data_IF_539452978379
#
_entry.id   IF_539452978379
#
_cell.length_a   1.000
_cell.length_b   1.000
_cell.length_c   1.000
_cell.angle_alpha   90.00
_cell.angle_beta   90.00
_cell.angle_gamma   90.00
#
_symmetry.space_group_name_H-M   'P 1'
#
loop_
_entity.id
_entity.type
_entity.pdbx_description
1 polymer ?
#
# COMPACT_ATOMS: atom_id res chain seq x y z
N UNK A 1 26.67 18.65 -19.78
CA UNK A 1 27.09 18.13 -18.79
C UNK A 1 27.94 19.02 -17.78
N UNK A 2 27.92 18.24 -16.96
CA UNK A 2 29.05 19.43 -15.57
C UNK A 2 29.82 19.87 -15.27
N UNK A 3 30.47 20.64 -15.54
CA UNK A 3 31.92 21.56 -15.51
C UNK A 3 32.18 21.23 -14.30
N UNK A 4 32.25 20.19 -13.28
CA UNK A 4 32.74 19.78 -12.12
C UNK A 4 33.60 21.16 -11.55
N UNK A 5 35.19 21.54 -12.28
CA UNK A 5 35.96 22.31 -11.44
C UNK A 5 35.26 24.02 -11.29
N UNK A 6 33.88 23.95 -11.65
CA UNK A 6 33.50 25.57 -11.31
C UNK A 6 32.80 25.45 -9.66
N UNK A 7 33.15 23.96 -9.07
CA UNK A 7 32.15 23.80 -7.52
C UNK A 7 33.85 23.00 -7.02
N UNK A 8 33.75 24.40 -5.66
CA UNK A 8 34.37 24.03 -4.88
C UNK A 8 33.82 22.46 -4.00
N UNK A 9 34.52 21.57 -2.87
CA UNK A 9 33.70 20.79 -1.94
C UNK A 9 32.91 21.45 -0.89
N UNK A 10 31.54 21.15 -1.08
CA UNK A 10 30.81 21.37 -0.50
C UNK A 10 29.25 21.21 -1.23
N UNK A 11 28.34 22.28 -0.92
CA UNK A 11 26.80 22.11 -1.20
C UNK A 11 26.44 23.46 -2.40
N UNK A 12 26.32 23.13 -3.17
CA UNK A 12 25.69 24.33 -4.65
C UNK A 12 24.43 24.47 -5.04
N UNK A 13 24.53 25.59 -5.89
CA UNK A 13 23.22 25.24 -6.31
C UNK A 13 23.46 26.04 -8.14
N UNK A 14 22.98 25.35 -8.98
CA UNK A 14 23.13 26.37 -10.13
C UNK A 14 22.20 26.00 -11.16
N UNK A 15 22.39 26.44 -12.79
CA UNK A 15 20.94 26.12 -13.61
C UNK A 15 21.29 24.87 -13.95
N UNK A 16 20.24 24.31 -14.32
CA UNK A 16 20.33 22.72 -14.89
C UNK A 16 20.57 23.00 -16.47
N UNK A 17 21.63 21.83 -16.78
CA UNK A 17 21.85 22.06 -18.33
C UNK A 17 21.10 21.57 -19.23
N UNK A 18 20.12 20.83 -18.22
CA UNK A 18 19.50 20.36 -19.42
C UNK A 18 18.12 21.07 -19.91
N UNK A 19 17.21 21.70 -18.54
CA UNK A 19 15.93 21.88 -18.67
C UNK A 19 16.50 23.31 -18.68
N UNK A 20 17.50 23.63 -18.83
CA UNK A 20 18.01 25.57 -18.80
C UNK A 20 16.95 26.71 -18.46
N UNK A 21 15.96 26.73 -17.36
CA UNK A 21 15.40 27.78 -16.86
C UNK A 21 16.32 28.67 -16.37
N UNK A 22 15.80 29.67 -15.98
CA UNK A 22 17.05 30.76 -15.26
C UNK A 22 16.68 30.49 -13.57
N UNK A 23 16.23 29.33 -13.07
CA UNK A 23 16.42 29.34 -11.41
C UNK A 23 17.78 28.14 -11.46
N UNK A 24 18.12 28.16 -9.79
CA UNK A 24 19.45 27.21 -9.40
C UNK A 24 18.49 25.44 -9.04
N UNK A 25 17.79 25.14 -10.24
CA UNK A 25 16.87 24.29 -9.62
C UNK A 25 18.17 22.63 -9.81
N UNK A 26 19.23 22.60 -10.10
CA UNK A 26 20.71 21.96 -9.85
C UNK A 26 20.60 21.96 -8.58
N UNK A 27 20.61 21.11 -7.95
CA UNK A 27 21.57 20.85 -6.59
C UNK A 27 22.70 19.86 -7.14
N UNK A 28 24.04 20.74 -6.66
CA UNK A 28 25.51 19.55 -6.86
C UNK A 28 26.34 19.95 -5.67
N UNK A 29 26.55 18.70 -5.40
CA UNK A 29 27.12 18.09 -4.05
C UNK A 29 28.38 17.34 -4.04
N UNK A 30 29.62 18.02 -4.25
CA UNK A 30 30.98 18.00 -4.33
C UNK A 30 31.57 17.10 -2.54
N UNK A 31 32.15 16.20 -3.01
CA UNK A 31 32.40 14.92 -1.54
C UNK A 31 33.68 15.60 -1.57
N UNK A 32 34.70 15.41 -2.34
CA UNK A 32 35.85 15.59 -2.43
C UNK A 32 36.87 15.58 -4.34
N UNK A 33 37.58 15.74 -4.20
CA UNK A 33 38.03 16.32 -6.04
C UNK A 33 37.81 15.00 -6.93
N UNK A 34 37.32 14.03 -6.43
CA UNK A 34 37.18 12.55 -7.37
C UNK A 34 35.66 12.36 -7.42
N UNK A 35 34.92 12.65 -6.22
CA UNK A 35 33.51 11.87 -5.57
C UNK A 35 32.51 13.75 -5.91
N UNK A 36 31.42 13.52 -6.55
CA UNK A 36 30.33 14.44 -6.56
C UNK A 36 29.40 14.24 -7.19
N UNK A 37 27.91 14.49 -6.94
CA UNK A 37 26.56 14.42 -7.56
C UNK A 37 25.88 15.40 -7.77
N UNK A 38 25.21 15.74 -8.96
CA UNK A 38 24.55 16.46 -8.93
C UNK A 38 23.28 16.16 -9.42
N UNK A 39 22.10 16.74 -9.23
CA UNK A 39 20.88 16.20 -9.08
C UNK A 39 19.46 17.59 -9.25
N UNK A 40 18.83 17.53 -10.50
CA UNK A 40 18.00 18.68 -10.80
C UNK A 40 16.59 17.77 -10.35
N UNK A 41 16.73 18.60 -8.97
CA UNK A 41 14.81 18.24 -8.35
C UNK A 41 14.00 18.82 -9.33
N UNK A 42 13.93 19.26 -10.72
CA UNK A 42 12.63 19.14 -11.61
C UNK A 42 12.58 18.12 -12.60
N UNK A 43 13.95 18.24 -13.37
CA UNK A 43 13.51 17.21 -13.91
C UNK A 43 14.24 15.64 -13.90
N UNK A 44 14.64 15.43 -12.80
CA UNK A 44 15.14 14.50 -12.44
C UNK A 44 16.71 14.19 -13.13
N UNK A 45 17.41 14.71 -13.61
CA UNK A 45 18.78 14.46 -14.12
C UNK A 45 19.96 14.76 -13.30
N UNK A 46 20.53 13.50 -13.20
CA UNK A 46 21.49 13.27 -12.34
C UNK A 46 22.41 12.82 -13.43
N UNK A 47 23.52 13.16 -12.94
CA UNK A 47 25.17 13.37 -12.95
C UNK A 47 26.12 12.88 -11.96
N UNK A 48 26.71 11.79 -12.36
CA UNK A 48 27.84 11.61 -10.82
C UNK A 48 29.69 11.54 -11.38
N UNK A 49 29.92 12.35 -10.65
CA UNK A 49 31.43 12.10 -10.60
C UNK A 49 32.34 11.40 -9.91
N UNK A 50 32.89 10.20 -10.35
CA UNK A 50 33.01 9.42 -9.48
C UNK A 50 34.29 8.75 -9.82
N UNK A 51 35.77 8.51 -8.93
CA UNK A 51 36.79 7.93 -9.39
C UNK A 51 36.44 6.63 -10.31
N UNK A 52 36.66 6.11 -11.71
CA UNK A 52 36.19 4.81 -12.28
C UNK A 52 37.20 4.06 -11.54
N UNK A 53 37.70 3.74 -10.42
CA UNK A 53 38.08 2.63 -10.31
C UNK A 53 37.37 1.34 -9.81
N UNK A 54 37.27 0.44 -10.38
CA UNK A 54 36.61 -0.83 -10.21
C UNK A 54 37.20 -1.23 -8.62
N UNK A 55 36.37 -1.53 -8.02
CA UNK A 55 36.53 -2.26 -6.78
C UNK A 55 36.86 -3.62 -7.38
N UNK A 56 38.05 -3.69 -6.71
CA UNK A 56 39.00 -5.42 -6.65
C UNK A 56 37.93 -6.49 -6.41
N UNK A 57 37.69 -7.69 -6.82
CA UNK A 57 37.05 -8.78 -6.20
C UNK A 57 36.99 -9.13 -4.67
N UNK A 58 38.10 -8.80 -3.90
CA UNK A 58 37.95 -8.48 -2.56
C UNK A 58 36.97 -7.07 -1.70
N UNK A 59 37.10 -6.09 -2.52
CA UNK A 59 36.11 -5.01 -2.07
C UNK A 59 34.95 -5.27 -2.73
N UNK A 60 34.63 -5.48 -3.67
CA UNK A 60 33.43 -5.97 -4.33
C UNK A 60 32.83 -7.24 -3.14
N UNK A 61 33.44 -8.24 -2.91
CA UNK A 61 33.02 -9.20 -1.95
C UNK A 61 32.85 -8.81 -0.60
N UNK A 62 33.54 -8.08 0.30
CA UNK A 62 33.33 -6.97 1.36
C UNK A 62 32.36 -6.21 1.26
N UNK A 63 32.05 -5.43 0.34
CA UNK A 63 30.96 -4.35 0.28
C UNK A 63 29.86 -5.49 -0.23
N UNK A 64 29.38 -6.58 -0.33
CA UNK A 64 28.57 -7.43 -0.29
C UNK A 64 28.51 -8.11 0.76
N UNK A 65 28.83 -8.33 1.55
CA UNK A 65 29.12 -9.04 3.12
C UNK A 65 28.45 -7.78 3.78
N UNK A 66 29.19 -6.47 3.93
CA UNK A 66 28.51 -5.23 4.81
C UNK A 66 26.95 -5.58 4.20
N UNK A 67 26.35 -4.89 3.09
CA UNK A 67 24.95 -4.81 2.71
C UNK A 67 24.41 -6.21 3.65
N UNK A 68 24.84 -7.50 3.07
CA UNK A 68 23.84 -8.55 3.65
C UNK A 68 24.10 -8.22 5.08
N UNK A 69 24.86 -8.11 5.96
CA UNK A 69 25.27 -7.82 7.19
C UNK A 69 24.03 -6.72 7.57
N UNK A 70 23.79 -5.53 7.03
CA UNK A 70 23.63 -4.28 7.20
C UNK A 70 21.76 -4.99 7.00
N UNK A 71 21.26 -5.32 5.54
CA UNK A 71 19.90 -5.65 5.74
C UNK A 71 19.74 -6.86 6.51
N UNK A 72 20.47 -8.10 7.01
CA UNK A 72 20.04 -8.91 8.29
C UNK A 72 19.98 -8.41 9.49
N UNK A 73 20.75 -7.51 9.45
CA UNK A 73 19.51 -6.83 11.36
C UNK A 73 18.83 -5.77 10.95
N UNK A 74 18.69 -4.99 9.97
CA UNK A 74 17.68 -4.48 9.59
C UNK A 74 16.36 -5.31 9.48
N UNK A 75 16.54 -6.57 8.71
CA UNK A 75 15.19 -7.64 8.69
C UNK A 75 15.27 -8.06 10.20
N UNK A 76 15.93 -8.24 10.82
CA UNK A 76 15.95 -8.63 12.30
C UNK A 76 14.93 -7.32 13.59
N UNK A 77 15.89 -6.62 13.48
CA UNK A 77 14.87 -5.33 14.03
C UNK A 77 13.38 -5.27 13.62
N UNK A 78 13.27 -5.31 11.95
CA UNK A 78 12.01 -5.00 11.87
C UNK A 78 10.89 -6.26 12.21
N UNK A 79 11.34 -7.42 12.13
CA UNK A 79 10.90 -8.48 12.67
C UNK A 79 10.54 -8.24 14.42
N UNK A 80 11.37 -8.06 14.95
CA UNK A 80 10.91 -7.97 16.12
C UNK A 80 10.04 -6.54 16.68
N UNK A 81 10.06 -5.43 15.85
CA UNK A 81 9.31 -4.41 15.92
C UNK A 81 7.91 -5.00 15.58
N UNK A 82 7.54 -5.93 14.57
CA UNK A 82 6.73 -6.37 14.13
C UNK A 82 5.76 -7.75 15.25
N UNK A 83 6.85 -8.08 16.06
CA UNK A 83 6.46 -8.98 16.90
C UNK A 83 6.13 -8.21 18.40
N UNK A 84 6.38 -7.10 18.66
CA UNK A 84 5.97 -6.11 19.80
C UNK A 84 4.69 -5.54 19.50
N UNK A 85 4.43 -5.58 18.08
CA UNK A 85 3.09 -5.03 17.34
C UNK A 85 1.99 -5.78 17.41
N UNK A 86 2.72 -6.75 17.01
CA UNK A 86 1.72 -8.07 16.91
C UNK A 86 0.70 -8.63 18.69
N UNK A 87 1.73 -8.47 19.40
CA UNK A 87 1.43 -9.07 20.95
C UNK A 87 0.87 -7.75 21.21
N UNK A 88 0.77 -6.65 20.96
CA UNK A 88 0.01 -5.35 21.20
C UNK A 88 -1.36 -5.27 20.64
N UNK A 89 -1.47 -5.68 19.38
CA UNK A 89 -2.66 -5.84 18.83
C UNK A 89 -3.33 -7.15 18.97
N UNK A 90 -3.08 -8.20 19.59
CA UNK A 90 -3.64 -9.61 20.42
C UNK A 90 -4.29 -9.23 21.73
N UNK A 91 -3.42 -8.56 22.43
CA UNK A 91 -3.96 -8.14 23.68
C UNK A 91 -5.43 -7.21 23.79
N UNK A 92 -5.66 -6.10 22.53
CA UNK A 92 -6.34 -5.51 21.95
C UNK A 92 -7.71 -5.65 21.32
N UNK A 93 -7.07 -6.76 21.05
CA UNK A 93 -8.56 -7.36 20.11
C UNK A 93 -9.05 -8.42 21.02
N UNK A 94 -8.45 -9.05 22.34
CA UNK A 94 -8.89 -9.86 22.81
C UNK A 94 -9.96 -9.37 24.20
N UNK A 95 -9.43 -8.05 24.11
CA UNK A 95 -10.06 -6.83 24.97
C UNK A 95 -11.58 -6.66 24.46
N UNK A 96 -11.43 -5.74 23.39
CA UNK A 96 -12.11 -5.56 22.27
C UNK A 96 -13.84 -6.29 21.94
N UNK A 97 -14.74 -5.93 22.24
CA UNK A 97 -16.15 -6.38 21.90
C UNK A 97 -16.16 -6.37 20.68
N UNK A 98 -17.87 -7.35 20.47
CA UNK A 98 -18.82 -7.62 19.10
C UNK A 98 -19.17 -6.02 18.93
N UNK A 99 -19.02 -5.59 17.65
CA UNK A 99 -19.78 -4.47 17.05
C UNK A 99 -21.26 -4.61 17.04
N UNK A 100 -22.22 -3.63 17.51
CA UNK A 100 -23.41 -3.46 17.45
C UNK A 100 -23.41 -2.79 16.76
N UNK A 101 -23.35 -1.21 16.70
CA UNK A 101 -23.16 -0.36 16.15
C UNK A 101 -22.34 0.59 16.27
N UNK A 102 -21.70 1.54 14.66
CA UNK A 102 -20.40 2.33 14.72
C UNK A 102 -21.03 3.56 13.73
N UNK A 103 -20.96 4.58 13.85
CA UNK A 103 -21.04 5.67 12.35
C UNK A 103 -20.15 5.37 10.98
N UNK A 104 -18.91 4.84 11.45
CA UNK A 104 -18.65 4.77 10.36
C UNK A 104 -19.47 3.28 9.22
N UNK A 105 -19.83 2.37 9.91
CA UNK A 105 -20.40 1.71 9.25
C UNK A 105 -21.96 1.75 8.70
N UNK A 106 -22.84 2.87 9.27
CA UNK A 106 -24.18 3.18 8.81
C UNK A 106 -23.94 4.16 8.14
N UNK A 107 -22.71 5.17 7.86
CA UNK A 107 -22.65 5.81 6.89
C UNK A 107 -22.52 5.23 5.50
N UNK A 108 -21.51 3.79 5.44
CA UNK A 108 -21.04 3.30 4.29
C UNK A 108 -22.19 2.32 4.14
N UNK A 109 -22.91 2.17 4.78
CA UNK A 109 -24.02 0.95 4.82
C UNK A 109 -23.53 -0.29 4.73
N UNK A 110 -22.89 -0.95 5.55
CA UNK A 110 -22.15 -1.76 5.32
C UNK A 110 -22.13 -2.71 6.77
N UNK A 111 -22.26 -4.31 7.19
CA UNK A 111 -22.25 -4.87 8.26
C UNK A 111 -20.58 -4.70 8.94
N UNK A 112 -20.54 -5.11 10.02
CA UNK A 112 -19.28 -5.48 10.78
C UNK A 112 -18.45 -6.22 10.51
N UNK A 113 -18.61 -7.35 9.64
CA UNK A 113 -18.09 -8.49 9.26
C UNK A 113 -16.84 -8.92 9.91
N UNK A 114 -16.67 -9.27 11.47
CA UNK A 114 -15.78 -10.06 12.21
C UNK A 114 -14.74 -8.87 12.42
N UNK A 115 -15.26 -7.61 12.50
CA UNK A 115 -14.70 -6.41 13.39
C UNK A 115 -15.17 -6.35 14.71
N UNK A 116 -14.23 -5.75 15.56
CA UNK A 116 -14.63 -5.46 16.72
C UNK A 116 -14.22 -4.37 17.61
N UNK A 117 -14.91 -3.68 18.81
CA UNK A 117 -14.94 -2.74 19.17
C UNK A 117 -14.02 -2.33 20.31
N UNK A 118 -13.16 -1.28 20.66
CA UNK A 118 -12.39 -0.99 21.81
C UNK A 118 -12.72 0.50 21.86
N UNK A 119 -13.87 0.63 23.11
CA UNK A 119 -13.79 2.58 23.32
C UNK A 119 -15.01 2.53 21.91
N UNK A 120 -14.75 3.76 21.39
CA UNK A 120 -15.27 4.07 20.04
C UNK A 120 -14.94 3.92 18.66
N UNK A 121 -13.43 3.34 19.17
CA UNK A 121 -12.93 2.86 17.79
C UNK A 121 -13.32 1.17 16.97
N UNK A 122 -13.90 1.20 15.86
CA UNK A 122 -13.70 -0.34 15.45
C UNK A 122 -12.07 -0.54 15.13
N UNK A 123 -11.90 -1.85 15.24
CA UNK A 123 -10.88 -2.77 15.02
C UNK A 123 -10.52 -3.71 13.90
N UNK A 124 -10.14 -3.58 12.95
CA UNK A 124 -10.04 -4.40 12.20
C UNK A 124 -8.37 -5.45 12.28
N UNK A 125 -8.50 -6.66 12.27
CA UNK A 125 -7.70 -7.62 12.25
C UNK A 125 -6.89 -7.77 10.82
N UNK A 126 -5.35 -7.51 11.41
CA UNK A 126 -4.76 -8.01 9.91
C UNK A 126 -3.75 -9.19 10.00
N UNK A 127 -4.73 -10.55 9.21
CA UNK A 127 -3.79 -11.67 9.53
C UNK A 127 -2.47 -12.47 8.59
N UNK A 128 -1.73 -12.79 8.51
CA UNK A 128 -1.27 -13.46 7.70
C UNK A 128 -2.32 -14.50 7.09
N UNK A 129 -1.26 -15.51 5.76
CA UNK A 129 -1.33 -16.46 5.34
C UNK A 129 -1.73 -17.24 6.52
N UNK A 130 -0.89 -17.64 7.12
CA UNK A 130 -1.60 -18.68 8.24
C UNK A 130 -2.49 -18.26 9.13
N UNK A 131 -3.38 -17.49 8.96
CA UNK A 131 -4.44 -16.72 10.08
C UNK A 131 -3.96 -15.98 11.21
N UNK A 132 -2.17 -16.38 11.58
CA UNK A 132 -1.72 -15.25 12.65
C UNK A 132 -2.22 -13.67 12.53
N UNK A 133 -2.51 -13.21 14.05
CA UNK A 133 -2.97 -11.98 13.84
C UNK A 133 -1.51 -11.09 14.40
N UNK A 134 -1.41 -9.94 13.16
CA UNK A 134 0.18 -9.55 13.13
C UNK A 134 -0.05 -7.93 12.91
N UNK A 135 -1.73 -7.21 13.11
CA UNK A 135 -1.39 -5.82 13.09
C UNK A 135 -2.84 -5.50 13.14
N UNK A 136 -3.67 -4.58 13.68
CA UNK A 136 -4.83 -4.00 13.68
C UNK A 136 -5.03 -2.45 12.54
N UNK A 137 -5.46 -2.46 11.72
CA UNK A 137 -6.37 -0.94 11.75
C UNK A 137 -7.45 -0.66 12.44
N UNK A 138 -7.47 0.66 13.21
CA UNK A 138 -8.17 1.11 13.81
C UNK A 138 -9.25 2.24 12.68
N UNK A 139 -10.15 2.22 13.18
CA UNK A 139 -11.45 3.34 12.07
C UNK A 139 -12.29 4.51 13.82
N UNK A 140 -11.98 5.36 13.72
CA UNK A 140 -12.72 6.34 13.95
C UNK A 140 -14.01 6.61 14.07
N UNK A 141 -15.28 7.29 14.21
CA UNK A 141 -16.23 7.58 14.35
C UNK A 141 -16.67 8.50 13.00
N UNK A 142 -15.64 9.59 13.31
CA UNK A 142 -15.41 9.87 11.82
C UNK A 142 -14.77 9.32 10.68
N UNK A 143 -14.25 8.60 10.53
CA UNK A 143 -13.74 7.75 9.73
C UNK A 143 -12.29 7.61 9.66
N UNK A 144 -11.43 7.93 10.02
CA UNK A 144 -9.93 8.19 10.19
C UNK A 144 -9.69 6.96 10.60
N UNK A 145 -8.72 6.77 10.03
CA UNK A 145 -8.23 5.04 9.50
C UNK A 145 -6.66 4.82 10.01
N UNK A 146 -6.41 4.16 11.22
CA UNK A 146 -4.98 4.32 11.76
C UNK A 146 -4.55 2.76 11.37
N UNK A 147 -3.14 2.24 11.43
CA UNK A 147 -2.52 0.99 11.51
C UNK A 147 -1.70 1.28 13.25
N UNK A 148 -1.91 -0.08 13.89
CA UNK A 148 -1.10 -0.35 14.60
C UNK A 148 0.56 0.21 14.77
N UNK A 149 1.54 1.31 15.07
CA UNK A 149 2.88 1.59 14.74
C UNK A 149 3.37 0.19 15.05
N UNK A 150 4.46 -0.05 13.62
CA UNK A 150 5.32 -1.08 13.78
C UNK A 150 4.35 -2.43 13.56
N UNK A 151 3.21 -2.30 13.31
CA UNK A 151 2.53 -3.80 12.94
C UNK A 151 2.86 -3.76 11.45
N UNK A 152 3.03 -5.18 10.92
CA UNK A 152 3.12 -5.48 9.95
C UNK A 152 1.69 -5.95 8.98
N UNK A 153 1.31 -4.99 8.25
CA UNK A 153 0.47 -4.75 7.38
C UNK A 153 0.96 -5.45 5.98
N UNK A 154 1.87 -5.97 5.46
CA UNK A 154 2.62 -6.21 4.43
C UNK A 154 2.75 -7.85 3.81
N UNK A 155 0.83 -8.26 3.30
CA UNK A 155 0.81 -9.23 3.03
C UNK A 155 -0.54 -9.52 4.44
N UNK A 156 -0.64 -9.04 4.36
CA UNK A 156 -1.57 -9.21 5.70
C UNK A 156 -2.76 -8.97 5.42
N UNK A 157 -4.11 -9.66 5.78
CA UNK A 157 -5.41 -8.85 5.25
C UNK A 157 -6.25 -9.22 5.97
N UNK A 158 -7.52 -8.54 6.53
CA UNK A 158 -9.19 -9.30 6.80
C UNK A 158 -9.60 -10.00 5.56
N UNK A 159 -10.18 -11.24 6.40
CA UNK A 159 -11.38 -11.99 5.87
C UNK A 159 -12.71 -12.09 6.04
N UNK A 160 -13.38 -11.53 4.98
CA UNK A 160 -14.77 -11.74 5.43
C UNK A 160 -14.86 -12.87 4.49
N UNK A 161 -16.51 -13.71 5.22
CA UNK A 161 -16.45 -14.89 4.71
C UNK A 161 -15.60 -16.33 4.44
N UNK A 162 -16.42 -17.17 3.69
CA UNK A 162 -15.37 -18.35 3.77
C UNK A 162 -15.18 -18.91 2.25
N UNK A 163 -13.81 -18.68 1.51
CA UNK A 163 -13.61 -19.05 0.28
C UNK A 163 -14.30 -20.06 -0.11
N UNK A 164 -15.00 -20.48 -1.29
CA UNK A 164 -15.30 -21.22 -2.12
C UNK A 164 -15.42 -21.57 -3.74
N UNK A 165 -14.72 -21.87 -4.14
CA UNK A 165 -14.40 -21.48 -5.82
C UNK A 165 -13.89 -20.25 -6.30
N UNK A 166 -14.04 -19.63 -5.17
CA UNK A 166 -13.71 -17.71 -6.07
C UNK A 166 -13.36 -17.19 -4.53
N UNK A 167 -11.95 -16.15 -4.54
CA UNK A 167 -11.86 -15.13 -3.49
C UNK A 167 -11.52 -13.94 -4.01
N UNK A 168 -12.37 -12.94 -3.72
CA UNK A 168 -11.93 -11.64 -3.78
C UNK A 168 -10.76 -10.84 -3.08
N UNK A 169 -9.85 -9.87 -3.77
CA UNK A 169 -9.21 -9.21 -3.07
C UNK A 169 -9.78 -7.56 -3.10
N UNK A 170 -9.85 -7.05 -2.11
CA UNK A 170 -10.67 -5.77 -2.36
C UNK A 170 -9.17 -4.70 -1.60
N UNK A 171 -9.64 -3.69 -1.89
CA UNK A 171 -8.51 -2.19 -1.66
C UNK A 171 -8.99 -2.08 0.14
N UNK A 172 -10.41 -1.59 0.23
CA UNK A 172 -10.72 -1.04 1.13
C UNK A 172 -11.65 -2.14 2.27
N UNK A 173 -11.82 -1.97 3.36
CA UNK A 173 -13.14 -2.42 4.29
C UNK A 173 -14.47 -2.31 3.49
N UNK A 174 -15.08 -1.18 3.44
CA UNK A 174 -16.37 -0.84 2.92
C UNK A 174 -16.37 -1.22 1.45
N UNK A 175 -15.31 -1.54 0.43
CA UNK A 175 -15.44 -2.07 -1.03
C UNK A 175 -15.50 -3.60 -0.52
N UNK A 176 -14.83 -4.10 0.30
CA UNK A 176 -14.81 -5.67 0.36
C UNK A 176 -16.29 -6.16 1.06
N UNK A 177 -16.61 -5.23 2.26
CA UNK A 177 -17.96 -5.64 2.88
C UNK A 177 -18.79 -5.66 1.98
N UNK A 178 -19.18 -4.75 0.92
CA UNK A 178 -19.96 -4.16 -0.04
C UNK A 178 -20.16 -5.42 -1.23
N UNK A 179 -18.85 -6.02 -2.07
CA UNK A 179 -19.01 -6.97 -2.70
C UNK A 179 -19.32 -8.19 -1.52
N UNK A 180 -18.94 -8.43 -0.83
CA UNK A 180 -19.45 -9.82 -0.01
C UNK A 180 -20.93 -9.79 0.32
N UNK A 181 -21.75 -8.90 0.73
CA UNK A 181 -23.18 -8.42 0.72
C UNK A 181 -23.94 -8.76 -0.24
N UNK A 182 -23.32 -7.80 -1.60
CA UNK A 182 -24.04 -8.21 -3.03
C UNK A 182 -23.88 -9.46 -3.66
N UNK A 183 -22.67 -10.20 -3.36
CA UNK A 183 -22.39 -11.46 -3.99
C UNK A 183 -22.37 -12.50 -3.42
N UNK A 184 -22.00 -12.76 -1.75
CA UNK A 184 -21.38 -13.62 -1.10
C UNK A 184 -20.64 -14.70 -1.18
N UNK A 185 -19.35 -13.71 -2.22
CA UNK A 185 -18.28 -14.02 -2.24
C UNK A 185 -17.50 -13.95 -0.69
N UNK A 186 -16.28 -14.68 -0.90
CA UNK A 186 -15.58 -14.33 0.48
C UNK A 186 -14.56 -13.30 -0.60
N UNK A 187 -13.80 -12.65 0.59
CA UNK A 187 -13.32 -11.51 0.56
C UNK A 187 -11.72 -11.19 1.15
N UNK A 188 -10.90 -11.07 0.59
CA UNK A 188 -9.36 -10.44 1.42
C UNK A 188 -9.55 -8.94 1.56
N UNK A 189 -9.48 -8.42 2.83
CA UNK A 189 -9.35 -6.58 2.65
C UNK A 189 -7.88 -6.29 2.60
N UNK A 190 -7.18 -5.61 1.64
CA UNK A 190 -5.82 -5.81 1.55
C UNK A 190 -5.35 -4.34 2.21
N UNK A 191 -6.44 -3.45 2.80
CA UNK A 191 -6.24 -1.85 3.59
C UNK A 191 -5.33 -1.15 2.46
N UNK A 192 -4.95 -1.03 1.60
CA UNK A 192 -3.97 -0.19 0.32
C UNK A 192 -3.53 -0.36 -1.11
N UNK A 193 -3.56 -0.24 -2.15
CA UNK A 193 -3.35 -0.33 -3.23
C UNK A 193 -1.97 -1.10 -3.12
N UNK A 194 -1.23 -0.45 -2.15
CA UNK A 194 0.49 -1.10 -2.03
C UNK A 194 0.59 -2.28 -1.24
N UNK A 195 -0.14 -2.99 -1.07
CA UNK A 195 -0.49 -4.40 -0.34
C UNK A 195 -1.57 -5.07 -0.76
N UNK A 196 -2.26 -4.60 -2.03
CA UNK A 196 -3.06 -5.48 -3.15
C UNK A 196 -2.26 -7.00 -3.70
N UNK A 197 -1.03 -6.19 -3.90
CA UNK A 197 -0.05 -7.36 -5.21
C UNK A 197 0.57 -8.75 -3.53
N UNK A 198 1.22 -8.08 -2.72
CA UNK A 198 1.50 -8.83 -1.34
C UNK A 198 0.49 -9.74 -1.32
N UNK A 199 -0.72 -9.20 -0.75
CA UNK A 199 -1.76 -10.09 -0.41
C UNK A 199 -2.15 -11.30 -1.32
N UNK A 200 -2.18 -10.51 -2.84
CA UNK A 200 -2.86 -11.60 -3.39
C UNK A 200 -2.01 -12.77 -4.26
N UNK A 201 -0.50 -12.53 -3.47
CA UNK A 201 0.60 -13.29 -3.87
C UNK A 201 0.53 -14.24 -2.69
N UNK A 202 0.03 -14.08 -1.54
CA UNK A 202 0.38 -14.95 -0.66
C UNK A 202 -1.30 -16.04 0.01
N UNK A 203 -2.21 -15.06 -1.04
CA UNK A 203 -3.40 -15.88 -1.13
C UNK A 203 -3.30 -16.74 -2.65
N UNK A 204 -2.29 -16.65 -3.42
CA UNK A 204 -2.33 -17.38 -4.65
C UNK A 204 -1.82 -18.79 -4.38
N UNK A 205 -0.44 -18.37 -3.45
CA UNK A 205 0.09 -19.54 -2.41
C UNK A 205 -0.45 -20.48 -1.72
N UNK A 206 -1.73 -20.27 -0.58
CA UNK A 206 -2.59 -20.16 0.10
C UNK A 206 -3.32 -21.05 -0.80
N UNK A 207 -3.94 -20.81 -1.87
CA UNK A 207 -4.94 -21.25 -2.69
C UNK A 207 -4.57 -21.26 -4.13
N UNK A 208 -3.57 -22.38 -4.36
CA UNK A 208 -3.29 -22.17 -5.94
C UNK A 208 -4.41 -23.06 -6.75
N UNK A 209 -5.55 -23.20 -6.57
CA UNK A 209 -6.52 -23.02 -7.88
C UNK A 209 -7.73 -22.79 -7.27
N UNK A 210 -7.65 -21.87 -6.50
CA UNK A 210 -8.86 -21.16 -5.89
C UNK A 210 -9.08 -20.11 -7.30
N UNK A 211 -9.97 -19.15 -8.05
CA UNK A 211 -10.23 -18.28 -8.89
C UNK A 211 -10.26 -17.05 -7.95
N UNK A 212 -9.19 -16.09 -8.39
CA UNK A 212 -8.71 -15.11 -7.67
C UNK A 212 -9.46 -13.99 -8.17
N UNK A 213 -9.75 -13.04 -7.80
CA UNK A 213 -10.54 -11.79 -8.83
C UNK A 213 -10.26 -10.52 -7.91
N UNK A 214 -9.13 -9.65 -8.31
CA UNK A 214 -9.18 -8.30 -7.79
C UNK A 214 -9.86 -7.33 -7.73
N UNK A 215 -10.35 -6.78 -7.30
CA UNK A 215 -11.54 -5.56 -7.44
C UNK A 215 -10.47 -4.19 -7.02
N UNK A 216 -10.94 -3.34 -7.83
CA UNK A 216 -10.07 -2.47 -8.31
C UNK A 216 -11.27 -1.14 -7.49
N UNK A 217 -10.27 -0.38 -6.96
CA UNK A 217 -10.58 1.09 -6.78
C UNK A 217 -10.52 1.74 -8.19
N UNK A 218 -11.30 2.72 -8.42
CA UNK A 218 -11.07 3.48 -9.92
C UNK A 218 -10.89 4.75 -9.33
N UNK A 219 -9.89 4.97 -8.87
CA UNK A 219 -9.43 6.55 -8.23
C UNK A 219 -9.00 7.37 -9.52
N UNK A 220 -10.17 7.92 -10.53
CA UNK A 220 -10.12 8.93 -11.55
C UNK A 220 -9.82 10.03 -11.99
N UNK A 221 -9.91 10.09 -10.21
CA UNK A 221 -9.70 11.65 -10.28
C UNK A 221 -8.23 12.06 -9.96
N UNK A 222 -7.65 10.94 -9.68
CA UNK A 222 -5.69 11.18 -9.11
C UNK A 222 -5.15 10.36 -10.15
N UNK A 223 -3.93 11.26 -10.44
CA UNK A 223 -2.59 11.15 -11.88
C UNK A 223 -2.63 9.69 -11.76
N UNK A 224 -2.27 9.26 -12.73
CA UNK A 224 -1.83 7.66 -13.01
C UNK A 224 -3.11 6.58 -12.44
N UNK A 225 -4.50 6.89 -11.51
CA UNK A 225 -5.42 6.13 -11.35
C UNK A 225 -4.06 4.76 -10.09
N UNK A 226 -3.81 5.60 -9.19
CA UNK A 226 -3.23 4.08 -8.37
C UNK A 226 -4.03 2.72 -7.74
N UNK A 227 -5.28 2.92 -7.38
CA UNK A 227 -5.92 1.99 -7.33
C UNK A 227 -5.97 0.93 -8.44
N UNK A 228 -6.15 1.58 -9.45
CA UNK A 228 -6.13 0.34 -10.66
C UNK A 228 -5.39 0.12 -11.20
N UNK A 229 -4.39 0.86 -11.49
CA UNK A 229 -2.64 0.67 -11.62
C UNK A 229 -2.49 -0.16 -11.02
N UNK A 230 -2.35 -0.76 -9.29
CA UNK A 230 -2.28 -1.25 -8.69
C UNK A 230 -2.86 -2.86 -8.38
N UNK A 231 -4.02 -2.71 -8.89
CA UNK A 231 -5.12 -4.03 -8.89
C UNK A 231 -4.80 -4.70 -10.21
N UNK A 232 -4.51 -3.88 -11.32
CA UNK A 232 -4.23 -4.40 -12.62
C UNK A 232 -3.08 -5.38 -12.69
N UNK A 233 -1.87 -4.61 -12.06
CA UNK A 233 -0.56 -4.80 -12.09
C UNK A 233 -0.52 -6.55 -10.42
N UNK A 234 -1.81 -6.49 -9.91
CA UNK A 234 -1.81 -7.81 -8.84
C UNK A 234 -2.21 -8.75 -9.56
N UNK A 235 -3.50 -8.59 -10.42
CA UNK A 235 -4.07 -9.64 -11.31
C UNK A 235 -3.27 -10.05 -11.94
N UNK A 236 -2.27 -9.49 -13.08
CA UNK A 236 -1.44 -9.60 -14.00
C UNK A 236 -0.26 -10.56 -13.55
N UNK A 237 0.87 -10.51 -11.93
CA UNK A 237 1.28 -11.08 -11.54
C UNK A 237 1.14 -12.20 -11.13
N UNK A 238 -0.16 -12.39 -10.61
CA UNK A 238 -1.09 -14.14 -9.70
C UNK A 238 -1.85 -14.57 -10.76
N UNK A 239 -1.64 -13.78 -12.10
CA UNK A 239 -3.07 -14.99 -12.75
C UNK A 239 -4.41 -14.56 -12.33
N UNK A 240 -4.75 -13.58 -12.08
CA UNK A 240 -6.59 -13.32 -11.23
C UNK A 240 -7.53 -12.62 -12.24
N UNK A 241 -8.15 -12.69 -11.52
CA UNK A 241 -9.01 -11.37 -13.00
C UNK A 241 -9.12 -10.34 -12.05
N UNK A 242 -9.50 -9.31 -13.56
CA UNK A 242 -9.42 -8.16 -12.74
C UNK A 242 -11.18 -7.40 -12.50
N UNK A 243 -11.83 -7.09 -11.31
CA UNK A 243 -12.99 -6.15 -11.62
C UNK A 243 -13.21 -4.90 -11.41
N UNK A 244 -13.65 -3.70 -12.00
CA UNK A 244 -13.73 -2.54 -12.05
C UNK A 244 -15.10 -2.25 -11.32
N UNK A 245 -15.32 -1.20 -10.60
CA UNK A 245 -16.61 -0.41 -10.83
C UNK A 245 -16.85 0.12 -12.05
N UNK A 246 -18.55 0.18 -12.45
CA UNK A 246 -18.66 0.35 -13.48
C UNK A 246 -19.80 1.63 -13.13
N UNK A 247 -19.41 2.88 -13.29
CA UNK A 247 -20.55 3.79 -13.28
C UNK A 247 -21.40 4.46 -14.12
N UNK A 248 -21.30 3.82 -15.43
CA UNK A 248 -22.03 4.34 -16.67
C UNK A 248 -23.70 4.52 -16.16
N UNK A 249 -23.81 5.89 -16.53
CA UNK A 249 -25.76 6.22 -16.48
C UNK A 249 -25.55 6.51 -14.79
N UNK A 250 -24.89 6.47 -14.29
CA UNK A 250 -25.11 7.21 -12.61
C UNK A 250 -24.23 8.48 -12.42
N UNK A 251 -25.01 9.68 -11.72
CA UNK A 251 -24.40 10.67 -11.17
C UNK A 251 -23.59 10.55 -10.15
N UNK A 252 -21.96 10.37 -11.14
CA UNK A 252 -21.06 9.84 -10.48
C UNK A 252 -20.40 11.50 -9.77
N UNK A 253 -20.25 11.20 -8.65
CA UNK A 253 -19.44 12.40 -8.00
C UNK A 253 -17.73 12.00 -7.90
N UNK A 254 -17.39 13.43 -7.23
CA UNK A 254 -15.80 13.47 -7.41
C UNK A 254 -14.71 12.61 -6.42
N UNK A 255 -15.64 11.84 -5.55
CA UNK A 255 -15.08 11.07 -4.67
C UNK A 255 -15.97 9.93 -4.73
N UNK A 256 -16.73 9.51 -5.81
CA UNK A 256 -16.96 7.95 -5.89
C UNK A 256 -16.14 7.39 -7.06
N UNK A 257 -15.24 6.31 -6.60
CA UNK A 257 -14.60 5.67 -6.55
C UNK A 257 -14.72 4.04 -6.81
N UNK A 258 -15.30 4.08 -5.34
CA UNK A 258 -15.27 2.11 -5.22
C UNK A 258 -16.38 1.26 -5.41
N UNK A 259 -16.52 0.47 -5.13
CA UNK A 259 -17.82 -0.66 -5.14
C UNK A 259 -18.61 0.02 -4.03
N UNK A 260 -18.69 0.70 -3.06
CA UNK A 260 -19.25 1.20 -2.11
C UNK A 260 -20.10 2.13 -2.71
N UNK A 261 -19.09 3.09 -3.42
CA UNK A 261 -19.87 4.64 -4.26
C UNK A 261 -20.65 3.80 -4.95
N UNK A 262 -20.50 3.18 -5.60
CA UNK A 262 -21.31 2.80 -7.05
C UNK A 262 -22.29 1.49 -6.41
N UNK A 263 -22.67 0.85 -5.05
CA UNK A 263 -23.98 0.43 -4.93
C UNK A 263 -25.20 1.54 -4.61
N UNK A 264 -24.22 2.99 -3.32
CA UNK A 264 -24.51 3.98 -2.71
C UNK A 264 -25.68 4.98 -4.01
N UNK A 265 -24.81 4.98 -4.88
CA UNK A 265 -25.72 5.28 -6.39
C UNK A 265 -26.68 4.84 -6.90
N UNK A 266 -26.24 3.53 -7.53
CA UNK A 266 -27.24 2.78 -7.80
C UNK A 266 -28.80 2.54 -6.75
N UNK A 267 -28.40 2.26 -5.69
CA UNK A 267 -29.94 2.63 -4.99
C UNK A 267 -30.46 3.43 -4.86
N UNK A 268 -29.89 4.90 -5.03
CA UNK A 268 -30.28 6.32 -5.08
C UNK A 268 -31.27 6.02 -6.03
N UNK A 269 -30.93 5.86 -7.51
CA UNK A 269 -31.65 5.66 -8.90
C UNK A 269 -32.51 5.07 -8.64
N UNK A 270 -32.47 3.82 -7.82
CA UNK A 270 -33.44 2.57 -7.86
C UNK A 270 -34.83 3.30 -7.22
N UNK A 271 -34.56 4.50 -6.29
CA UNK A 271 -35.51 5.11 -5.67
C UNK A 271 -36.12 6.44 -5.23
N UNK A 272 -35.92 6.99 -7.33
CA UNK A 272 -36.55 7.74 -7.88
C UNK A 272 -37.30 7.50 -8.93
#
# INVERSE_FOLDING_TARGET
>A
MIVWNHFPQGEHRTQCPICQRRDKSLGVSVFSHESAVAHCFRCGYVETRRPQRELTPAEREAYKRRMDAMRQQHDAEQRERQAAAASIAAVRWAAAKPVQAHPYLERKAVMAHGLRLEGDMLLIPLRDSAGTLMSLQTIAADGTKRFVPGGRTRGCYHAIGRPAGRLVVAEGYATGATIHEDTGQAVAVAFNAGNLLPVAQALRGKYPGMELVIAADDDWQTDGNPGLTAARKAAQEVGALLAVPDFAGLDRGPKDSDFNDLRRLAQKEAAV
#
